data_IF_792991648822
#
_entry.id   IF_792991648822
#
_cell.length_a   1.000
_cell.length_b   1.000
_cell.length_c   1.000
_cell.angle_alpha   90.00
_cell.angle_beta   90.00
_cell.angle_gamma   90.00
#
_symmetry.space_group_name_H-M   'P 1'
#
loop_
_entity.id
_entity.type
_entity.pdbx_description
1 polymer ?
#
# COMPACT_ATOMS: atom_id res chain seq x y z
N UNK A 1 16.38 -6.73 22.33
CA UNK A 1 15.60 -5.91 21.58
C UNK A 1 16.20 -4.38 20.95
N UNK A 2 16.05 -4.36 20.36
CA UNK A 2 16.22 -2.71 19.84
C UNK A 2 15.23 -1.73 19.70
N UNK A 3 15.53 -0.65 20.34
CA UNK A 3 14.51 0.27 20.99
C UNK A 3 14.40 0.62 19.57
N UNK A 4 13.24 1.23 18.98
CA UNK A 4 12.73 2.28 18.25
C UNK A 4 13.55 3.25 18.02
N UNK A 5 13.68 4.12 16.85
CA UNK A 5 14.40 5.59 16.45
C UNK A 5 13.59 6.07 17.55
N UNK A 6 13.92 7.55 17.62
CA UNK A 6 13.83 8.40 18.43
C UNK A 6 12.31 9.08 17.69
N UNK A 7 12.16 9.22 16.39
CA UNK A 7 11.34 9.19 15.71
C UNK A 7 9.90 8.33 14.97
N UNK A 8 9.77 7.04 15.76
CA UNK A 8 9.31 5.77 15.77
C UNK A 8 8.52 5.62 17.26
N UNK A 9 7.73 5.40 17.00
CA UNK A 9 6.55 4.31 18.60
C UNK A 9 6.12 2.91 18.27
N UNK A 10 6.39 2.53 19.38
CA UNK A 10 5.75 0.76 19.40
C UNK A 10 4.25 1.10 19.43
N UNK A 11 3.20 0.85 18.84
CA UNK A 11 1.74 1.29 19.44
C UNK A 11 0.93 -0.32 19.66
N UNK A 12 0.36 -0.43 20.04
CA UNK A 12 -0.43 -1.25 19.82
C UNK A 12 -1.80 -1.47 19.84
N UNK A 13 -2.54 -1.98 18.89
CA UNK A 13 -4.05 -1.90 18.21
C UNK A 13 -4.03 -3.06 17.73
N UNK A 14 -5.76 -3.09 17.86
CA UNK A 14 -6.15 -4.45 16.97
C UNK A 14 -5.29 -5.56 17.74
N UNK A 15 -5.01 -5.81 19.12
CA UNK A 15 -3.97 -6.37 19.81
C UNK A 15 -2.75 -7.12 19.07
N UNK A 16 -2.60 -6.21 18.31
CA UNK A 16 -1.00 -6.52 17.68
C UNK A 16 -0.18 -4.94 18.16
N UNK A 17 1.08 -5.37 17.85
CA UNK A 17 2.38 -4.19 18.33
C UNK A 17 2.54 -3.82 16.84
N UNK A 18 2.83 -2.42 16.78
CA UNK A 18 2.97 -2.23 15.21
C UNK A 18 3.94 -0.46 15.48
N UNK A 19 4.96 -0.83 14.21
CA UNK A 19 5.71 0.30 14.32
C UNK A 19 5.88 1.32 13.58
N UNK A 20 5.62 2.30 14.22
CA UNK A 20 4.34 3.51 13.34
C UNK A 20 5.83 4.70 13.73
N UNK A 21 6.09 5.30 12.66
CA UNK A 21 6.28 6.80 11.85
C UNK A 21 5.64 7.56 11.15
N UNK A 22 5.32 9.06 12.44
CA UNK A 22 4.37 10.06 11.68
C UNK A 22 4.81 11.27 11.69
N UNK A 23 4.80 11.85 11.17
CA UNK A 23 5.01 12.80 10.40
C UNK A 23 4.21 13.91 9.80
N UNK A 24 3.05 14.44 10.33
CA UNK A 24 1.66 14.85 10.56
C UNK A 24 1.53 16.17 10.50
N UNK A 25 0.99 17.13 9.42
CA UNK A 25 0.37 18.15 9.36
C UNK A 25 -0.44 18.53 9.28
N UNK A 26 -0.66 19.62 10.82
CA UNK A 26 -2.21 19.95 10.36
C UNK A 26 -3.19 20.55 9.23
N UNK A 27 -4.45 19.64 8.90
CA UNK A 27 -5.06 20.00 7.71
C UNK A 27 -4.67 19.07 6.51
N UNK A 28 -3.01 18.94 6.34
CA UNK A 28 -2.78 18.83 5.24
C UNK A 28 -2.97 16.83 4.91
N UNK A 29 -2.85 16.97 3.77
CA UNK A 29 -3.55 15.15 3.68
C UNK A 29 -2.26 14.51 4.05
N UNK A 30 -2.62 13.45 4.39
CA UNK A 30 -1.60 12.09 5.26
C UNK A 30 -1.71 11.05 4.15
N UNK A 31 -0.63 10.71 3.50
CA UNK A 31 -0.07 9.52 3.30
C UNK A 31 -0.13 8.51 3.94
N UNK A 32 -0.87 7.52 4.02
CA UNK A 32 -0.73 6.12 4.52
C UNK A 32 0.24 5.43 4.35
N UNK A 33 1.29 4.91 4.58
CA UNK A 33 1.93 4.10 3.79
C UNK A 33 2.21 2.93 4.30
N UNK A 34 2.05 1.59 3.12
CA UNK A 34 2.00 0.15 3.86
C UNK A 34 3.44 -0.48 3.13
N UNK A 35 4.08 -1.05 4.03
CA UNK A 35 5.02 -1.96 3.70
C UNK A 35 5.16 -3.12 2.82
N UNK A 36 6.27 -3.38 1.75
CA UNK A 36 5.80 -4.93 1.45
C UNK A 36 6.38 -6.27 2.28
N UNK A 37 6.16 -7.10 1.47
CA UNK A 37 6.83 -8.50 2.26
C UNK A 37 8.28 -8.80 3.43
N UNK A 38 7.79 -8.58 4.34
CA UNK A 38 9.21 -9.03 4.70
C UNK A 38 9.82 -7.52 5.38
N UNK A 39 9.25 -6.16 4.68
CA UNK A 39 9.70 -4.88 4.85
C UNK A 39 9.26 -3.91 6.45
N UNK A 40 9.58 -3.57 6.88
CA UNK A 40 9.54 -2.79 7.61
C UNK A 40 9.14 -1.29 6.47
N UNK A 41 8.43 -0.53 7.56
CA UNK A 41 7.68 0.90 6.72
C UNK A 41 9.16 1.91 6.45
N UNK A 42 10.21 1.74 7.59
CA UNK A 42 11.34 2.44 7.22
C UNK A 42 11.97 2.66 5.56
N UNK A 43 11.32 2.19 4.89
CA UNK A 43 11.68 1.91 3.19
C UNK A 43 11.09 3.24 3.02
N UNK A 44 10.39 3.82 3.59
CA UNK A 44 9.63 5.19 3.11
C UNK A 44 10.21 6.51 3.74
N UNK A 45 11.36 6.33 4.99
CA UNK A 45 11.78 7.50 6.01
C UNK A 45 13.23 7.42 6.60
N UNK A 46 13.71 5.99 6.03
CA UNK A 46 15.08 5.79 6.66
C UNK A 46 15.82 5.45 7.39
N UNK A 47 16.84 5.31 8.13
CA UNK A 47 17.49 4.68 9.16
C UNK A 47 18.14 6.40 9.78
N UNK A 48 18.66 6.10 11.54
CA UNK A 48 19.55 6.93 11.63
C UNK A 48 21.21 6.87 10.84
N UNK A 49 21.63 8.13 10.31
CA UNK A 49 22.61 7.58 9.42
C UNK A 49 22.55 8.03 7.67
N UNK A 50 21.46 7.68 7.52
CA UNK A 50 20.80 7.62 6.03
C UNK A 50 20.46 9.10 5.32
N UNK A 51 20.95 9.60 4.33
CA UNK A 51 20.38 10.78 3.87
C UNK A 51 19.10 11.24 3.83
N UNK A 52 18.19 11.80 4.24
CA UNK A 52 16.76 12.11 4.53
C UNK A 52 16.47 12.21 3.08
N UNK A 53 16.53 12.83 2.23
CA UNK A 53 16.17 13.56 1.07
C UNK A 53 16.05 12.13 0.08
N UNK A 54 16.78 10.83 0.53
CA UNK A 54 17.00 9.72 -0.80
C UNK A 54 15.40 8.72 -0.28
N UNK A 55 14.48 9.24 0.71
CA UNK A 55 13.71 8.62 1.03
C UNK A 55 11.81 9.71 1.12
N UNK A 56 11.18 8.94 1.07
CA UNK A 56 10.02 9.42 0.86
C UNK A 56 9.52 10.80 1.71
N UNK A 57 9.59 10.00 2.78
CA UNK A 57 9.26 11.14 4.43
C UNK A 57 9.82 12.74 3.89
N UNK A 58 10.97 12.77 3.28
CA UNK A 58 11.45 14.45 2.96
C UNK A 58 11.12 14.50 1.95
N UNK A 59 11.01 14.03 1.10
CA UNK A 59 10.41 14.07 -0.02
C UNK A 59 8.69 14.92 -0.37
N UNK A 60 8.10 13.98 0.28
CA UNK A 60 6.49 14.68 0.91
C UNK A 60 6.66 16.14 1.76
N UNK A 61 7.77 15.91 2.62
CA UNK A 61 7.58 16.90 3.36
C UNK A 61 7.63 18.86 2.72
N UNK A 62 8.42 18.23 1.77
CA UNK A 62 9.24 19.57 0.99
C UNK A 62 7.55 19.79 -0.21
N UNK A 63 6.53 18.94 -0.06
CA UNK A 63 5.05 19.32 -0.85
C UNK A 63 4.01 19.59 -0.11
N UNK A 64 4.62 19.69 1.17
CA UNK A 64 3.16 19.89 2.02
C UNK A 64 2.63 18.95 2.69
N UNK A 65 2.81 17.62 2.17
CA UNK A 65 1.79 16.16 1.98
C UNK A 65 2.75 15.94 3.90
N UNK A 66 1.70 15.69 4.89
CA UNK A 66 1.93 14.38 5.70
C UNK A 66 2.51 12.76 5.60
N UNK A 67 3.10 11.94 6.43
CA UNK A 67 3.95 10.85 6.15
C UNK A 67 3.20 9.64 7.65
N UNK A 68 2.33 9.03 7.16
CA UNK A 68 2.19 8.14 8.51
C UNK A 68 2.53 6.42 8.02
N UNK A 69 3.60 5.67 8.41
CA UNK A 69 4.16 5.07 8.04
C UNK A 69 4.15 3.80 8.76
N UNK A 70 3.51 2.66 8.48
CA UNK A 70 2.78 1.86 9.94
C UNK A 70 3.65 0.65 9.47
N UNK A 71 4.46 -0.19 9.86
CA UNK A 71 4.62 -1.23 9.75
C UNK A 71 4.53 -2.50 10.61
N UNK A 72 3.71 -3.69 9.99
CA UNK A 72 3.46 -4.81 10.38
C UNK A 72 4.51 -5.61 11.46
N UNK A 73 3.71 -6.33 12.35
CA UNK A 73 4.94 -7.09 13.36
C UNK A 73 5.93 -8.01 12.20
N UNK A 74 6.77 -8.00 12.78
CA UNK A 74 7.71 -9.40 11.82
C UNK A 74 8.70 -9.43 13.21
N UNK A 75 9.34 -10.72 12.46
CA UNK A 75 10.50 -10.97 13.42
C UNK A 75 11.87 -10.35 13.65
N UNK A 76 12.09 -8.79 13.17
CA UNK A 76 12.96 -7.82 13.37
C UNK A 76 12.81 -7.68 14.95
N UNK A 77 14.18 -7.19 15.43
CA UNK A 77 14.15 -6.64 16.79
C UNK A 77 13.61 -5.76 17.71
N UNK A 78 13.18 -5.04 17.05
CA UNK A 78 12.18 -3.46 17.35
C UNK A 78 10.65 -4.36 17.77
N UNK A 79 10.58 -5.20 17.20
CA UNK A 79 9.11 -6.02 18.23
C UNK A 79 9.21 -7.10 18.98
N UNK A 80 8.61 -6.65 20.15
CA UNK A 80 8.36 -7.60 21.35
C UNK A 80 8.61 -8.76 20.91
N UNK A 81 7.13 -9.01 20.51
CA UNK A 81 6.45 -10.15 19.88
C UNK A 81 6.32 -10.54 18.39
N UNK A 82 6.45 -11.97 18.24
CA UNK A 82 5.72 -12.42 16.75
C UNK A 82 4.63 -12.56 16.56
N UNK A 83 3.58 -12.51 15.54
CA UNK A 83 2.28 -12.56 15.53
C UNK A 83 2.07 -13.73 14.36
N UNK A 84 2.42 -15.13 14.06
CA UNK A 84 2.65 -16.04 12.94
C UNK A 84 1.44 -15.67 12.41
N UNK A 85 0.04 -15.83 13.03
CA UNK A 85 -1.36 -15.90 12.70
C UNK A 85 -1.63 -14.46 12.29
N UNK A 86 -0.94 -13.51 12.43
CA UNK A 86 -2.09 -12.20 11.77
C UNK A 86 -2.38 -12.30 10.40
N UNK A 87 -3.67 -12.31 10.34
CA UNK A 87 -4.60 -11.85 8.92
C UNK A 87 -4.70 -10.49 8.58
N UNK A 88 -5.06 -10.47 7.22
CA UNK A 88 -4.99 -9.30 6.68
C UNK A 88 -6.32 -8.32 7.18
N UNK A 89 -7.11 -9.22 7.70
CA UNK A 89 -8.06 -8.31 8.70
C UNK A 89 -7.92 -8.01 9.79
N UNK A 90 -6.73 -8.66 10.70
CA UNK A 90 -6.41 -7.96 12.04
C UNK A 90 -5.38 -6.50 11.42
N UNK A 91 -4.64 -6.89 10.30
CA UNK A 91 -3.49 -6.15 9.93
C UNK A 91 -4.35 -4.75 9.78
N UNK A 92 -5.49 -4.54 8.63
CA UNK A 92 -6.34 -3.80 8.09
C UNK A 92 -6.96 -2.73 9.51
N UNK A 93 -7.43 -3.59 10.80
CA UNK A 93 -8.23 -3.26 11.72
C UNK A 93 -7.16 -2.58 12.55
N UNK A 94 -5.89 -2.91 13.02
CA UNK A 94 -5.07 -2.17 13.47
C UNK A 94 -4.52 -0.87 12.86
N UNK A 95 -4.02 -1.01 11.31
CA UNK A 95 -3.53 -0.01 10.74
C UNK A 95 -5.00 1.21 10.99
N UNK A 96 -6.19 0.96 10.62
CA UNK A 96 -7.07 1.76 10.61
C UNK A 96 -7.21 2.38 12.05
N UNK A 97 -7.37 2.06 13.41
CA UNK A 97 -7.16 2.21 14.99
C UNK A 97 -5.82 3.28 14.71
N UNK A 98 -4.57 2.59 14.38
CA UNK A 98 -3.69 3.98 14.54
C UNK A 98 -3.85 4.90 13.66
N UNK A 99 -4.28 5.21 12.96
CA UNK A 99 -4.57 6.08 11.58
C UNK A 99 -5.45 6.63 12.48
N UNK A 100 -6.85 6.70 12.52
CA UNK A 100 -7.86 7.43 12.75
C UNK A 100 -7.14 8.15 14.07
N UNK A 101 -6.53 7.41 14.82
CA UNK A 101 -6.26 7.79 16.38
C UNK A 101 -5.36 8.78 16.41
N UNK A 102 -4.45 8.68 15.36
CA UNK A 102 -3.65 10.25 15.13
C UNK A 102 -3.90 11.01 14.07
N UNK A 103 -4.73 10.99 12.89
CA UNK A 103 -4.69 11.71 12.15
C UNK A 103 -5.49 12.63 12.46
N UNK A 104 -6.29 13.42 12.83
CA UNK A 104 -6.95 14.17 13.37
C UNK A 104 -8.24 15.12 12.42
N UNK A 105 -8.61 13.94 11.86
CA UNK A 105 -9.95 14.70 10.68
C UNK A 105 -9.35 15.07 9.17
N UNK A 106 -8.10 14.87 9.20
CA UNK A 106 -7.19 15.26 7.92
C UNK A 106 -7.45 13.54 7.09
N UNK A 107 -7.36 14.62 5.57
CA UNK A 107 -7.60 13.43 4.37
C UNK A 107 -6.98 12.60 4.63
N UNK A 108 -6.60 11.27 4.15
CA UNK A 108 -6.09 10.34 3.96
C UNK A 108 -6.06 9.08 2.43
N UNK A 109 -4.64 9.25 1.93
CA UNK A 109 -4.60 8.71 0.60
C UNK A 109 -3.69 7.52 1.16
N UNK A 110 -3.99 6.57 0.65
CA UNK A 110 -3.48 5.38 1.22
C UNK A 110 -2.41 4.69 0.23
N UNK A 111 -0.96 4.60 0.26
CA UNK A 111 0.22 4.40 -0.48
C UNK A 111 0.24 2.51 -0.36
N UNK A 112 0.15 1.98 -0.99
CA UNK A 112 0.36 0.23 -0.41
C UNK A 112 1.63 0.17 -1.45
N UNK A 113 2.67 -0.57 -0.62
CA UNK A 113 4.20 -1.00 -1.65
C UNK A 113 3.76 -2.44 -1.87
N UNK A 114 4.08 -2.75 -2.68
CA UNK A 114 4.16 -4.85 -2.46
C UNK A 114 3.27 -5.17 -1.80
N UNK A 115 3.46 -6.43 -0.82
CA UNK A 115 2.52 -6.95 -0.21
C UNK A 115 1.24 -5.60 0.42
N UNK A 116 1.10 -4.33 0.68
CA UNK A 116 0.64 -3.52 1.31
C UNK A 116 -0.54 -3.15 0.51
N UNK A 117 -0.89 -3.29 -0.84
CA UNK A 117 -1.69 -3.31 -1.87
C UNK A 117 -2.99 -4.77 -1.06
N UNK A 118 -2.66 -6.20 -0.92
CA UNK A 118 -3.01 -7.16 -0.66
C UNK A 118 -4.48 -7.01 0.43
N UNK A 119 -4.42 -5.68 1.40
CA UNK A 119 -5.35 -5.40 2.55
C UNK A 119 -6.30 -4.58 2.42
N UNK A 120 -6.07 -3.63 0.96
CA UNK A 120 -6.74 -2.70 0.57
C UNK A 120 -7.84 -2.35 0.78
N UNK A 121 -9.13 -3.46 0.35
CA UNK A 121 -10.41 -3.74 0.29
C UNK A 121 -10.83 -3.45 1.90
N UNK A 122 -10.07 -4.74 2.78
CA UNK A 122 -10.36 -4.16 4.43
C UNK A 122 -10.20 -2.91 5.14
N UNK A 123 -8.59 -2.58 4.62
CA UNK A 123 -8.47 -1.32 5.34
C UNK A 123 -9.81 -0.34 5.01
N UNK A 124 -9.78 -0.32 3.59
CA UNK A 124 -10.61 1.28 2.81
C UNK A 124 -12.13 0.93 3.91
N UNK A 125 -12.67 -0.21 4.07
CA UNK A 125 -13.64 -0.19 5.12
C UNK A 125 -13.52 -0.41 6.42
N UNK A 126 -12.20 -0.55 7.10
CA UNK A 126 -12.24 -0.14 8.34
C UNK A 126 -11.85 1.24 8.95
N UNK A 127 -11.27 1.70 7.71
CA UNK A 127 -11.61 3.62 8.01
C UNK A 127 -12.46 4.63 8.05
N UNK A 128 -13.60 3.67 6.84
CA UNK A 128 -14.76 3.85 6.73
C UNK A 128 -15.73 4.31 7.75
N UNK A 129 -15.46 2.80 8.44
CA UNK A 129 -16.39 2.48 9.43
C UNK A 129 -15.66 3.42 10.77
N UNK A 130 -15.16 3.65 11.01
CA UNK A 130 -13.97 4.60 11.73
C UNK A 130 -14.19 6.24 11.53
N UNK A 131 -15.02 6.42 10.72
CA UNK A 131 -15.25 7.95 10.22
C UNK A 131 -13.93 8.13 9.56
N UNK A 132 -13.10 8.15 9.13
CA UNK A 132 -12.20 8.59 8.31
C UNK A 132 -12.17 8.79 7.16
N UNK A 133 -11.59 10.05 6.28
CA UNK A 133 -11.67 10.78 5.03
C UNK A 133 -10.89 9.96 4.41
N UNK A 134 -11.39 8.71 3.68
CA UNK A 134 -10.26 8.09 2.69
C UNK A 134 -10.19 8.78 1.10
N UNK A 135 -9.25 9.66 0.64
CA UNK A 135 -9.26 10.13 -0.68
C UNK A 135 -9.07 8.92 -1.89
N UNK A 136 -8.35 7.92 -1.29
CA UNK A 136 -8.30 6.79 -2.28
C UNK A 136 -6.77 6.17 -2.17
N UNK A 137 -6.46 5.18 -3.14
CA UNK A 137 -5.45 4.65 -2.68
C UNK A 137 -4.16 4.48 -4.15
N UNK A 138 -3.43 4.39 -3.68
CA UNK A 138 -2.03 4.45 -4.74
C UNK A 138 -1.30 2.86 -5.02
N UNK A 139 -1.75 2.59 -5.31
CA UNK A 139 -0.48 1.02 -5.75
C UNK A 139 0.87 1.93 -6.34
N UNK A 140 2.18 1.39 -5.10
CA UNK A 140 3.52 1.52 -5.69
C UNK A 140 4.03 0.20 -5.59
N UNK A 141 4.33 -0.67 -7.36
CA UNK A 141 4.48 -1.54 -7.31
C UNK A 141 3.43 -2.72 -6.33
N UNK A 142 2.01 -2.71 -6.16
CA UNK A 142 1.51 -3.15 -5.54
C UNK A 142 0.80 -4.39 -5.92
N UNK A 143 0.56 -5.49 -4.81
CA UNK A 143 -0.01 -6.93 -5.44
C UNK A 143 -1.46 -6.34 -5.13
N UNK A 144 -2.27 -6.53 -5.75
CA UNK A 144 -3.53 -6.62 -5.55
C UNK A 144 -4.45 -7.69 -4.73
N UNK A 145 -5.51 -7.94 -4.20
CA UNK A 145 -5.98 -8.49 -3.58
C UNK A 145 -6.57 -9.58 -4.08
N UNK A 146 -6.49 -9.73 -4.64
CA UNK A 146 -6.82 -11.15 -5.93
C UNK A 146 -5.60 -12.20 -6.24
N UNK A 147 -6.22 -13.76 -5.07
CA UNK A 147 -5.30 -14.33 -4.93
C UNK A 147 -5.06 -15.08 -7.07
N UNK A 148 -3.92 -15.30 -7.01
CA UNK A 148 -3.36 -16.12 -8.41
C UNK A 148 -2.56 -15.06 -9.71
N UNK A 149 -2.74 -13.54 -8.99
CA UNK A 149 -2.23 -12.35 -9.87
C UNK A 149 -0.57 -12.55 -9.62
N UNK A 150 -0.46 -13.17 -8.11
CA UNK A 150 1.12 -13.06 -7.75
C UNK A 150 1.29 -14.34 -8.50
N UNK A 151 3.47 -13.98 -8.91
CA UNK A 151 3.86 -15.67 -8.98
C UNK A 151 3.80 -16.56 -7.88
N UNK A 152 3.65 -17.59 -8.23
CA UNK A 152 3.57 -18.74 -7.19
C UNK A 152 5.06 -19.24 -6.97
N UNK A 153 5.28 -19.20 -5.59
CA UNK A 153 6.58 -19.48 -4.93
C UNK A 153 6.68 -20.76 -5.66
N UNK A 154 8.20 -20.85 -6.06
CA UNK A 154 8.49 -21.99 -6.30
C UNK A 154 8.70 -23.28 -5.28
N UNK A 155 8.00 -23.95 -4.88
CA UNK A 155 8.15 -25.19 -4.23
C UNK A 155 8.57 -25.21 -2.57
N UNK A 156 8.61 -25.65 -1.86
CA UNK A 156 8.44 -25.72 -0.15
C UNK A 156 8.53 -24.39 0.78
N UNK A 157 7.90 -24.07 1.09
CA UNK A 157 7.71 -22.38 1.86
C UNK A 157 8.60 -22.71 2.91
N UNK A 158 9.72 -22.16 3.37
CA UNK A 158 10.67 -21.93 4.62
C UNK A 158 9.69 -21.07 5.48
N UNK A 159 9.23 -21.92 6.71
CA UNK A 159 9.04 -21.77 7.66
C UNK A 159 10.30 -20.94 8.77
N UNK A 160 10.23 -19.94 9.56
CA UNK A 160 11.19 -19.80 10.52
C UNK A 160 10.40 -20.54 11.83
N UNK A 161 11.44 -20.43 12.32
CA UNK A 161 11.43 -21.57 13.86
C UNK A 161 10.24 -20.92 14.60
N UNK A 162 9.64 -19.86 14.48
CA UNK A 162 8.83 -18.49 15.27
C UNK A 162 7.39 -19.25 14.53
N UNK A 163 7.50 -19.99 13.73
CA UNK A 163 6.00 -19.87 12.53
C UNK A 163 5.85 -18.55 11.94
N UNK A 164 6.52 -17.72 11.19
CA UNK A 164 6.78 -16.81 10.48
C UNK A 164 7.40 -17.53 9.06
N UNK A 165 6.47 -16.40 8.38
CA UNK A 165 7.41 -16.72 6.96
C UNK A 165 8.87 -16.13 6.65
N UNK A 166 9.21 -16.88 6.15
CA UNK A 166 10.78 -16.66 5.84
C UNK A 166 11.37 -16.27 4.42
N UNK A 167 11.14 -14.59 4.49
CA UNK A 167 11.60 -14.57 3.24
C UNK A 167 13.37 -14.08 2.47
N UNK A 168 13.68 -15.47 3.47
CA UNK A 168 15.54 -15.42 2.64
C UNK A 168 15.48 -15.66 1.35
N UNK A 169 14.38 -16.02 0.90
CA UNK A 169 14.46 -16.54 -0.79
C UNK A 169 14.38 -15.48 -1.63
N UNK A 170 14.07 -14.41 -0.76
CA UNK A 170 14.19 -13.21 -1.67
C UNK A 170 14.50 -12.36 -1.75
N UNK A 171 15.82 -12.30 -0.42
CA UNK A 171 17.30 -11.45 -0.48
C UNK A 171 17.50 -11.31 -1.25
N UNK A 172 18.17 -12.04 -2.42
CA UNK A 172 18.66 -12.18 -3.80
C UNK A 172 17.42 -10.99 -4.62
N UNK A 173 16.54 -10.80 -5.06
CA UNK A 173 15.85 -10.06 -5.48
C UNK A 173 16.15 -8.64 -5.04
N UNK A 174 16.02 -8.43 -3.67
CA UNK A 174 15.79 -7.47 -2.99
C UNK A 174 17.54 -6.63 -3.12
N UNK A 175 17.93 -7.64 -2.77
CA UNK A 175 20.25 -6.95 -3.01
C UNK A 175 19.78 -6.52 -4.05
N UNK A 176 19.57 -7.28 -5.63
CA UNK A 176 19.07 -6.83 -6.81
C UNK A 176 18.37 -5.56 -7.11
N UNK A 177 17.77 -4.82 -6.18
CA UNK A 177 16.78 -3.81 -6.13
C UNK A 177 17.42 -3.06 -5.46
N UNK A 178 18.56 -3.11 -4.65
CA UNK A 178 18.75 -2.33 -3.96
C UNK A 178 20.29 -1.94 -4.67
N UNK A 179 20.91 -2.53 -5.26
CA UNK A 179 22.16 -2.15 -6.46
C UNK A 179 21.83 -1.48 -7.38
N UNK A 180 20.26 -1.81 -8.24
CA UNK A 180 20.13 -0.96 -9.14
C UNK A 180 19.25 1.05 -8.41
N UNK A 181 19.54 0.87 -7.35
CA UNK A 181 18.74 2.29 -6.49
C UNK A 181 20.07 2.68 -6.84
N UNK A 182 21.41 2.21 -5.94
CA UNK A 182 22.06 3.01 -6.03
C UNK A 182 23.23 3.14 -6.76
N UNK A 183 23.23 2.19 -8.33
CA UNK A 183 23.17 2.79 -9.74
C UNK A 183 22.72 3.84 -9.90
N UNK A 184 21.05 3.95 -9.90
CA UNK A 184 20.61 5.34 -10.50
C UNK A 184 21.06 6.36 -9.65
N UNK A 185 21.43 6.31 -8.08
CA UNK A 185 21.83 7.54 -7.58
C UNK A 185 23.10 7.65 -7.64
N UNK A 186 24.48 6.82 -8.28
CA UNK A 186 25.19 7.09 -7.93
C UNK A 186 26.29 7.05 -6.61
N UNK A 187 25.27 6.47 -5.49
CA UNK A 187 25.95 6.60 -5.01
C UNK A 187 25.43 5.02 -3.83
N UNK A 188 25.90 4.84 -2.61
CA UNK A 188 25.18 3.97 -2.01
C UNK A 188 24.12 4.68 -0.89
N UNK A 189 22.79 4.32 -1.48
CA UNK A 189 21.58 4.78 -0.72
C UNK A 189 20.82 3.67 0.14
N UNK A 190 21.27 2.56 0.47
CA UNK A 190 21.23 1.28 1.10
C UNK A 190 22.12 0.27 0.98
N UNK A 191 22.96 -0.15 1.73
CA UNK A 191 24.04 -1.74 1.63
C UNK A 191 23.30 -2.43 2.38
N UNK A 192 23.57 -3.43 1.71
CA UNK A 192 22.78 -4.99 1.74
C UNK A 192 23.01 -4.97 3.51
N UNK A 193 23.72 -4.99 4.09
CA UNK A 193 23.98 -4.93 5.45
C UNK A 193 22.93 -4.03 6.20
N UNK A 194 23.12 -2.79 6.29
CA UNK A 194 22.27 -1.97 6.73
C UNK A 194 20.27 -2.29 6.46
N UNK A 195 20.32 -3.06 5.30
CA UNK A 195 18.92 -3.72 4.76
C UNK A 195 18.73 -4.92 5.42
N UNK A 196 19.49 -5.51 5.85
CA UNK A 196 19.38 -7.10 6.70
C UNK A 196 18.70 -6.16 8.00
N UNK A 197 19.96 -5.37 8.62
CA UNK A 197 19.83 -4.74 9.92
C UNK A 197 18.51 -3.80 10.47
N UNK A 198 17.99 -3.23 9.24
CA UNK A 198 17.24 -2.06 10.13
C UNK A 198 16.12 -2.15 8.98
N UNK A 199 15.87 -2.90 7.69
CA UNK A 199 14.11 -3.11 7.22
C UNK A 199 14.10 -3.91 7.26
N UNK A 200 14.38 -5.06 7.53
CA UNK A 200 14.26 -6.52 7.20
C UNK A 200 13.46 -7.56 8.14
N UNK A 201 12.39 -8.08 8.07
CA UNK A 201 12.46 -9.65 9.19
C UNK A 201 11.28 -10.83 8.03
N UNK A 202 11.05 -11.98 9.19
CA UNK A 202 10.25 -12.74 9.01
C UNK A 202 8.73 -11.99 8.89
N UNK A 203 8.04 -12.30 8.27
CA UNK A 203 6.81 -11.63 8.52
C UNK A 203 5.70 -12.35 8.47
N UNK A 204 4.07 -12.51 9.10
CA UNK A 204 3.02 -13.09 9.65
C UNK A 204 3.00 -14.08 8.45
N UNK A 205 2.78 -15.55 8.39
CA UNK A 205 2.46 -16.19 7.44
C UNK A 205 0.81 -15.39 6.66
N UNK A 206 -0.22 -15.34 7.45
CA UNK A 206 -1.20 -15.38 7.18
C UNK A 206 -1.58 -13.79 5.76
N UNK A 207 -0.19 -13.40 6.06
CA UNK A 207 -0.52 -11.73 5.50
C UNK A 207 -0.38 -11.74 3.64
N UNK A 208 0.26 -13.08 3.55
CA UNK A 208 -0.14 -13.22 2.11
C UNK A 208 -1.10 -12.78 1.27
N UNK A 209 -2.08 -13.42 1.82
CA UNK A 209 -3.39 -13.27 1.41
C UNK A 209 -3.66 -13.64 -0.12
N UNK A 210 -3.19 -15.21 -0.36
CA UNK A 210 -2.82 -15.29 -1.89
C UNK A 210 -3.35 -16.51 -1.87
N UNK A 211 -3.98 -17.27 -2.98
CA UNK A 211 -4.21 -19.01 -3.03
C UNK A 211 -3.13 -19.89 -2.53
N UNK A 212 -1.85 -19.54 -2.61
CA UNK A 212 -0.92 -20.23 -1.98
C UNK A 212 -0.51 -19.76 -0.35
N UNK A 213 -1.62 -19.04 0.23
CA UNK A 213 -1.28 -18.76 1.64
C UNK A 213 -1.00 -20.16 2.39
N UNK A 214 -0.39 -20.19 2.85
CA UNK A 214 0.60 -21.27 4.25
C UNK A 214 -0.50 -20.97 5.32
N UNK A 215 -0.71 -22.27 5.99
CA UNK A 215 -0.77 -22.20 7.30
C UNK A 215 0.36 -22.33 8.26
N UNK A 216 -0.37 -22.80 9.77
CA UNK A 216 0.85 -22.89 11.00
C UNK A 216 1.49 -24.12 10.49
N UNK A 217 0.83 -25.24 10.06
CA UNK A 217 1.28 -26.45 9.66
C UNK A 217 2.15 -26.87 8.01
N UNK A 218 2.48 -25.61 7.74
CA UNK A 218 3.12 -25.03 6.47
C UNK A 218 2.75 -25.69 5.14
N UNK A 219 1.15 -25.72 5.18
CA UNK A 219 0.45 -26.44 3.89
C UNK A 219 -0.41 -24.87 3.70
N UNK A 220 -0.59 -25.17 2.50
CA UNK A 220 -1.60 -24.38 1.63
C UNK A 220 -3.02 -24.40 1.97
N UNK A 221 -3.57 -23.13 2.63
CA UNK A 221 -4.59 -23.00 3.07
C UNK A 221 -5.72 -23.26 1.48
N UNK A 222 -7.05 -22.88 1.55
CA UNK A 222 -7.98 -22.54 0.31
C UNK A 222 -7.78 -21.30 -0.22
N UNK A 223 -8.19 -21.73 -1.50
CA UNK A 223 -8.41 -19.83 -2.37
C UNK A 223 -9.72 -19.70 -1.40
N UNK A 224 -10.82 -19.99 -1.26
CA UNK A 224 -11.92 -19.25 -0.39
C UNK A 224 -11.21 -18.77 0.99
N UNK A 225 -10.91 -19.54 1.40
CA UNK A 225 -9.80 -18.93 2.89
C UNK A 225 -8.87 -17.55 2.48
N UNK A 226 -8.35 -17.06 1.63
CA UNK A 226 -7.96 -16.73 0.96
C UNK A 226 -8.65 -14.92 0.81
N UNK A 227 -9.55 -15.11 -0.24
CA UNK A 227 -10.36 -14.33 -0.94
C UNK A 227 -11.41 -14.05 0.46
N UNK A 228 -11.51 -14.63 1.40
CA UNK A 228 -12.48 -13.80 2.38
C UNK A 228 -11.33 -13.04 3.68
N UNK A 229 -10.62 -13.66 3.74
CA UNK A 229 -9.70 -12.67 4.39
C UNK A 229 -9.02 -11.72 3.81
N UNK A 230 -9.12 -11.69 2.55
CA UNK A 230 -8.48 -10.32 1.79
C UNK A 230 -9.68 -9.13 1.34
N UNK A 231 -10.98 -10.13 1.27
CA UNK A 231 -12.30 -9.32 1.00
C UNK A 231 -11.93 -9.45 -1.10
N UNK A 232 -10.96 -10.20 -1.75
CA UNK A 232 -10.78 -9.66 -2.83
C UNK A 232 -11.83 -9.12 -3.93
N UNK A 233 -13.30 -9.65 -3.64
CA UNK A 233 -14.36 -9.17 -4.79
C UNK A 233 -15.30 -8.48 -3.55
N UNK A 234 -15.17 -8.26 -2.55
CA UNK A 234 -15.71 -6.84 -1.50
C UNK A 234 -15.64 -5.51 -2.77
N UNK A 235 -16.13 -5.10 -4.15
CA UNK A 235 -15.82 -3.78 -4.20
C UNK A 235 -16.72 -2.76 -4.01
N UNK A 236 -17.69 -3.46 -3.34
CA UNK A 236 -18.42 -2.36 -2.86
C UNK A 236 -17.71 -1.55 -1.49
N UNK A 237 -16.27 -1.63 -0.97
CA UNK A 237 -15.67 -1.32 -0.44
C UNK A 237 -14.50 -0.43 -0.97
N UNK A 238 -14.37 -1.01 -2.56
CA UNK A 238 -12.77 -0.60 -3.19
C UNK A 238 -13.03 0.92 -2.75
N UNK A 239 -11.95 1.73 -2.58
CA UNK A 239 -11.06 3.22 -3.05
C UNK A 239 -11.17 3.38 -4.54
N UNK A 240 -11.19 4.85 -4.57
CA UNK A 240 -10.73 4.84 -6.03
C UNK A 240 -9.12 4.28 -6.00
N UNK A 241 -8.97 4.00 -6.91
CA UNK A 241 -7.50 3.38 -6.79
C UNK A 241 -6.82 3.98 -8.39
N UNK A 242 -5.52 4.59 -7.91
CA UNK A 242 -4.58 5.09 -8.73
C UNK A 242 -3.07 4.26 -8.82
N UNK A 243 -2.08 4.66 -9.68
CA UNK A 243 -1.08 3.19 -9.54
C UNK A 243 0.21 4.22 -10.00
N UNK A 244 1.48 4.13 -9.40
CA UNK A 244 2.92 4.19 -9.84
C UNK A 244 3.28 3.46 -10.23
N UNK A 245 4.21 2.59 -11.47
CA UNK A 245 4.45 1.94 -12.51
C UNK A 245 6.11 2.11 -12.16
N UNK A 246 6.97 0.96 -11.99
CA UNK A 246 8.11 1.06 -12.18
C UNK A 246 8.38 1.23 -13.51
N UNK A 247 9.84 1.15 -14.39
CA UNK A 247 10.01 0.92 -15.95
C UNK A 247 10.98 0.12 -15.99
N UNK A 248 11.40 -0.70 -15.46
CA UNK A 248 12.68 -1.38 -15.62
C UNK A 248 11.67 -3.22 -15.40
N UNK A 249 12.27 -3.74 -16.25
CA UNK A 249 12.22 -5.29 -16.56
C UNK A 249 12.21 -6.11 -15.17
N UNK A 250 13.07 -5.59 -14.28
CA UNK A 250 13.13 -6.17 -13.05
C UNK A 250 12.03 -6.32 -12.07
N UNK A 251 10.96 -5.69 -12.51
CA UNK A 251 9.82 -5.77 -11.85
C UNK A 251 8.25 -5.47 -13.17
N UNK A 252 8.75 -6.44 -13.87
CA UNK A 252 7.92 -6.77 -15.00
C UNK A 252 6.56 -6.81 -14.85
N UNK A 253 6.37 -7.47 -13.83
CA UNK A 253 4.85 -7.50 -13.73
C UNK A 253 3.85 -6.23 -13.38
N UNK A 254 4.39 -5.43 -12.50
CA UNK A 254 4.11 -4.40 -11.89
C UNK A 254 4.35 -3.37 -13.49
N UNK A 255 5.26 -2.99 -14.08
CA UNK A 255 5.49 -2.28 -14.87
C UNK A 255 4.53 -2.72 -16.10
N UNK A 256 4.50 -4.10 -16.31
CA UNK A 256 2.84 -4.48 -17.86
C UNK A 256 1.94 -4.43 -17.15
N UNK A 257 1.74 -4.68 -16.04
CA UNK A 257 -0.22 -5.41 -15.24
C UNK A 257 -0.12 -4.58 -14.73
N UNK A 258 0.00 -3.52 -13.76
CA UNK A 258 -0.12 -3.42 -12.64
C UNK A 258 -0.99 -2.13 -12.77
N UNK A 259 -1.06 -1.04 -13.81
CA UNK A 259 -1.96 -0.19 -13.98
C UNK A 259 -3.54 -0.54 -14.70
N UNK A 260 -3.24 -1.99 -15.43
CA UNK A 260 -4.32 -2.65 -15.99
C UNK A 260 -5.34 -3.02 -14.62
N UNK A 261 -4.37 -3.55 -13.91
CA UNK A 261 -4.82 -4.33 -12.85
C UNK A 261 -5.81 -3.47 -11.93
N UNK A 262 -4.98 -2.35 -11.00
CA UNK A 262 -5.60 -1.02 -10.07
C UNK A 262 -6.59 -0.43 -10.83
N UNK A 263 -6.63 -0.28 -11.83
CA UNK A 263 -7.92 0.21 -12.98
C UNK A 263 -9.25 -0.54 -13.02
N UNK A 264 -8.81 -1.71 -13.27
CA UNK A 264 -10.11 -2.72 -13.01
C UNK A 264 -10.74 -2.66 -11.64
N UNK A 265 -10.00 -2.69 -10.74
CA UNK A 265 -10.06 -2.54 -8.91
C UNK A 265 -11.01 -1.31 -8.77
N UNK A 266 -10.31 -0.02 -9.43
CA UNK A 266 -10.67 1.37 -9.15
C UNK A 266 -12.14 1.55 -10.01
N UNK A 267 -12.17 1.30 -11.08
CA UNK A 267 -13.35 1.01 -11.96
C UNK A 267 -15.05 0.27 -11.46
N UNK A 268 -14.28 -0.86 -10.48
CA UNK A 268 -15.26 -1.94 -10.00
C UNK A 268 -15.65 -0.87 -8.83
N UNK A 269 -15.16 -0.11 -7.99
CA UNK A 269 -15.68 0.59 -6.44
C UNK A 269 -15.67 1.87 -7.62
N UNK A 270 -15.50 2.56 -8.08
CA UNK A 270 -16.73 3.65 -8.72
C UNK A 270 -18.05 3.06 -9.30
N UNK A 271 -17.95 2.09 -9.80
CA UNK A 271 -19.48 1.67 -9.85
C UNK A 271 -20.40 1.09 -8.75
N UNK A 272 -19.25 0.29 -7.66
CA UNK A 272 -20.15 -0.54 -6.40
C UNK A 272 -20.08 0.23 -5.26
N UNK A 273 -19.12 1.25 -4.81
CA UNK A 273 -19.24 2.17 -4.21
C UNK A 273 -19.55 3.23 -3.93
N UNK A 274 -18.88 4.24 -4.97
CA UNK A 274 -19.22 5.38 -5.17
C UNK A 274 -20.23 6.09 -6.19
N UNK A 275 -21.26 5.09 -7.00
CA UNK A 275 -22.12 4.98 -7.70
C UNK A 275 -23.14 4.03 -6.94
N UNK A 276 -22.86 3.44 -5.74
CA UNK A 276 -24.18 2.50 -5.33
C UNK A 276 -25.28 3.41 -5.09
N UNK A 277 -26.20 2.66 -5.03
CA UNK A 277 -27.96 3.19 -4.99
C UNK A 277 -28.02 4.14 -5.98
N UNK A 278 -27.40 4.43 -6.96
CA UNK A 278 -28.35 5.35 -8.21
C UNK A 278 -28.51 4.12 -9.56
N UNK A 279 -29.67 4.61 -9.92
CA UNK A 279 -30.37 3.92 -11.21
C UNK A 279 -29.59 4.71 -12.19
N UNK A 280 -28.32 4.12 -12.48
CA UNK A 280 -27.97 4.58 -13.69
C UNK A 280 -28.34 4.52 -14.97
N UNK A 281 -29.78 4.13 -15.18
CA UNK A 281 -30.66 4.40 -16.62
C UNK A 281 -31.24 6.48 -16.30
N UNK A 282 -31.20 6.54 -15.19
CA UNK A 282 -32.22 7.64 -15.56
C UNK A 282 -31.00 8.85 -15.07
N UNK A 283 -29.88 8.66 -15.33
CA UNK A 283 -28.54 9.69 -15.68
C UNK A 283 -28.90 10.59 -16.17
N UNK A 284 -28.85 12.01 -16.43
CA UNK A 284 -28.65 12.65 -17.60
C UNK A 284 -27.95 12.32 -18.49
N UNK A 285 -28.07 12.30 -20.14
CA UNK A 285 -27.11 11.87 -21.12
C UNK A 285 -25.57 12.59 -21.08
N UNK A 286 -25.39 13.74 -20.71
CA UNK A 286 -24.14 14.36 -20.56
C UNK A 286 -23.22 14.04 -19.15
N UNK A 287 -24.17 13.76 -18.44
CA UNK A 287 -23.25 12.99 -16.92
C UNK A 287 -23.06 11.98 -16.92
N UNK A 288 -23.98 10.96 -18.51
CA UNK A 288 -23.42 9.21 -18.66
C UNK A 288 -22.62 9.56 -19.27
N UNK A 289 -22.03 10.60 -20.39
CA UNK A 289 -21.15 10.90 -21.39
C UNK A 289 -19.96 11.06 -20.55
N UNK A 290 -19.68 11.88 -19.81
CA UNK A 290 -18.86 12.35 -18.74
C UNK A 290 -18.19 11.35 -18.03
N UNK A 291 -19.22 10.09 -17.46
CA UNK A 291 -18.76 8.92 -16.97
C UNK A 291 -18.04 8.08 -17.62
N UNK A 292 -18.95 8.00 -18.61
CA UNK A 292 -18.21 6.96 -19.50
C UNK A 292 -16.78 7.23 -20.30
N UNK A 293 -15.98 8.92 -20.54
CA UNK A 293 -14.95 9.56 -20.32
C UNK A 293 -13.85 8.96 -19.48
N UNK A 294 -14.37 9.44 -18.46
CA UNK A 294 -13.39 9.27 -17.32
C UNK A 294 -13.20 7.65 -17.14
N UNK A 295 -14.19 6.94 -17.20
CA UNK A 295 -13.87 4.92 -17.26
C UNK A 295 -13.09 4.80 -18.52
N UNK A 296 -13.13 5.48 -19.56
CA UNK A 296 -12.20 4.82 -20.66
C UNK A 296 -10.86 5.38 -20.79
N UNK A 297 -10.40 6.84 -19.46
CA UNK A 297 -9.27 7.40 -19.91
C UNK A 297 -8.55 6.95 -18.39
N UNK A 298 -9.26 6.17 -17.63
CA UNK A 298 -8.85 6.11 -16.42
C UNK A 298 -7.87 5.31 -15.96
N UNK A 299 -6.87 4.72 -17.20
CA UNK A 299 -5.47 3.97 -16.91
C UNK A 299 -4.92 4.93 -17.16
N UNK A 300 -4.87 5.69 -17.97
CA UNK A 300 -4.17 6.69 -18.66
C UNK A 300 -3.73 8.13 -17.40
N UNK A 301 -4.99 8.04 -16.92
CA UNK A 301 -5.37 9.48 -16.20
C UNK A 301 -4.66 9.02 -14.36
N UNK A 302 -4.94 7.84 -13.75
CA UNK A 302 -4.94 7.60 -12.65
C UNK A 302 -3.22 6.29 -12.51
N UNK A 303 -2.06 6.60 -13.23
CA UNK A 303 -1.14 6.05 -13.94
C UNK A 303 -0.24 6.85 -13.91
N UNK A 304 0.99 6.89 -12.81
CA UNK A 304 2.36 7.64 -13.27
C UNK A 304 3.03 6.14 -13.54
N UNK A 305 4.61 6.59 -13.94
CA UNK A 305 5.76 6.02 -13.98
C UNK A 305 6.97 6.73 -13.41
N UNK A 306 7.36 5.68 -12.69
CA UNK A 306 8.98 6.12 -12.19
C UNK A 306 10.15 5.54 -12.61
N UNK A 307 11.23 5.96 -12.57
CA UNK A 307 12.42 5.11 -13.45
C UNK A 307 13.04 4.16 -12.46
N UNK A 308 12.99 2.64 -12.74
CA UNK A 308 13.61 2.06 -11.62
C UNK A 308 12.72 0.69 -12.11
N UNK A 309 13.07 -0.17 -10.85
CA UNK A 309 12.41 -1.80 -10.23
C UNK A 309 11.46 -1.45 -9.40
N UNK A 310 11.43 -2.61 -8.48
CA UNK A 310 10.66 -2.66 -7.37
C UNK A 310 11.05 -1.50 -6.44
N UNK A 311 11.69 -1.06 -6.18
CA UNK A 311 12.48 -0.07 -5.07
C UNK A 311 12.35 1.44 -5.11
N UNK A 312 11.79 1.91 -6.68
CA UNK A 312 11.83 2.72 -7.90
C UNK A 312 11.68 3.82 -6.61
N UNK A 313 11.18 4.10 -5.13
CA UNK A 313 10.73 5.70 -4.89
C UNK A 313 11.86 5.22 -3.23
N UNK A 314 12.87 4.78 -3.22
CA UNK A 314 13.99 5.38 -2.71
C UNK A 314 15.30 5.76 -3.79
N UNK A 315 15.97 6.45 -2.75
CA UNK A 315 16.95 7.40 -3.49
C UNK A 315 16.37 8.37 -4.01
N UNK A 316 17.19 9.92 -3.68
CA UNK A 316 16.69 11.17 -3.85
C UNK A 316 16.12 11.54 -4.92
N UNK A 317 16.32 11.34 -6.72
CA UNK A 317 15.21 11.13 -7.78
C UNK A 317 14.31 10.30 -7.51
N UNK A 318 14.14 8.63 -7.35
CA UNK A 318 13.30 8.45 -7.44
C UNK A 318 12.35 8.65 -6.09
N UNK A 319 12.52 8.78 -5.05
CA UNK A 319 11.48 9.40 -4.09
C UNK A 319 11.09 10.85 -4.43
N UNK A 320 11.75 11.70 -5.03
CA UNK A 320 11.25 13.04 -5.23
C UNK A 320 10.16 12.79 -6.76
N UNK A 321 10.82 12.32 -7.48
CA UNK A 321 9.35 12.21 -8.50
C UNK A 321 8.12 11.09 -8.39
N UNK A 322 8.61 10.06 -6.98
CA UNK A 322 7.29 9.35 -6.66
C UNK A 322 6.31 10.75 -5.62
N UNK A 323 7.05 11.25 -5.20
CA UNK A 323 6.47 12.34 -3.41
C UNK A 323 5.60 13.21 -4.77
N UNK A 324 6.07 13.64 -6.06
CA UNK A 324 5.23 14.40 -7.05
C UNK A 324 4.20 14.07 -7.59
N UNK A 325 4.43 12.76 -8.14
CA UNK A 325 3.69 11.71 -8.83
C UNK A 325 2.25 11.35 -7.54
N UNK A 326 2.82 11.05 -6.12
CA UNK A 326 1.91 11.10 -5.31
C UNK A 326 0.64 12.35 -4.87
N UNK A 327 1.61 13.42 -4.84
CA UNK A 327 0.47 14.88 -5.02
C UNK A 327 -0.14 14.77 -5.83
N UNK A 328 0.25 14.98 -7.04
CA UNK A 328 -0.94 15.05 -9.15
C UNK A 328 -1.85 14.11 -8.07
N UNK A 329 -1.65 12.52 -7.84
CA UNK A 329 -2.52 11.94 -8.20
C UNK A 329 -3.46 11.61 -6.25
N UNK A 330 -3.35 12.68 -5.53
CA UNK A 330 -4.05 12.94 -4.62
C UNK A 330 -4.89 13.94 -5.02
N UNK A 331 -4.32 14.62 -5.88
CA UNK A 331 -5.77 16.30 -6.47
C UNK A 331 -6.84 15.63 -7.46
N UNK A 332 -5.69 14.42 -8.01
CA UNK A 332 -6.53 13.91 -9.02
C UNK A 332 -8.17 12.79 -8.67
N UNK A 333 -7.27 11.98 -7.63
CA UNK A 333 -8.71 11.19 -6.95
C UNK A 333 -9.62 11.90 -6.21
N UNK A 334 -9.32 13.22 -5.35
CA UNK A 334 -10.17 14.11 -5.13
C UNK A 334 -11.27 14.86 -5.75
N UNK A 335 -10.48 14.99 -6.62
CA UNK A 335 -11.53 15.76 -7.92
C UNK A 335 -12.38 14.88 -8.66
N UNK A 336 -12.05 13.56 -8.84
CA UNK A 336 -13.11 12.42 -9.18
C UNK A 336 -14.14 12.27 -8.17
N UNK A 337 -13.43 12.06 -6.62
CA UNK A 337 -14.16 11.70 -5.68
C UNK A 337 -15.60 12.70 -5.17
N UNK A 338 -15.14 14.36 -5.50
CA UNK A 338 -15.44 15.51 -5.47
C UNK A 338 -17.02 15.29 -6.78
N UNK A 339 -16.46 15.23 -7.68
CA UNK A 339 -17.51 14.72 -9.29
C UNK A 339 -18.18 13.54 -8.84
N UNK A 340 -18.09 12.26 -8.75
CA UNK A 340 -18.89 11.36 -8.47
C UNK A 340 -19.82 11.73 -7.00
N UNK A 341 -18.97 12.00 -6.08
CA UNK A 341 -20.56 12.52 -4.85
C UNK A 341 -21.49 13.94 -5.43
N UNK A 342 -21.05 14.95 -6.40
CA UNK A 342 -22.15 15.51 -6.83
C UNK A 342 -22.99 14.76 -7.87
N UNK A 343 -22.63 13.72 -8.65
CA UNK A 343 -23.32 13.11 -9.52
C UNK A 343 -24.47 12.30 -8.62
N UNK A 344 -23.93 11.80 -7.19
CA UNK A 344 -25.02 10.97 -6.07
C UNK A 344 -25.97 11.55 -5.58
N UNK A 345 -25.43 12.92 -5.13
CA UNK A 345 -26.28 13.91 -4.54
C UNK A 345 -27.49 14.43 -5.32
N UNK A 346 -27.46 14.88 -6.52
CA UNK A 346 -27.87 14.86 -7.72
C UNK A 346 -28.96 13.80 -8.05
N UNK A 347 -28.41 12.73 -8.16
CA UNK A 347 -29.28 11.28 -8.99
C UNK A 347 -30.70 11.18 -7.95
N UNK A 348 -30.19 11.29 -6.66
CA UNK A 348 -31.11 10.52 -5.26
C UNK A 348 -31.85 11.77 -5.20
N UNK A 349 -31.54 13.09 -5.49
CA UNK A 349 -32.78 13.79 -4.95
C UNK A 349 -33.84 14.38 -6.07
N UNK A 350 -34.06 13.39 -7.34
CA UNK A 350 -34.54 13.45 -8.26
C UNK A 350 -35.30 11.71 -8.54
#
# INVERSE_FOLDING_TARGET
MEAPFGYESLIKAAEHEFLVHARLKASAATILFLPGGGHLARVAYGHPGTRQQDFLDHQLEARDLGLLAISYPNSHQVFTKAYPMMTLSQWAEGVAEIATDLVDGGPLLIAGWSMGGKGVLRLNRALEERGATVTGFVALSARPPWPGLSPRSPGGELLHEDGLWDYSRYNAIAISGLEEVNRLAGYQVISPDEHRLYYRGAGPLMLRGEVDRIGPDGRFTSLDAALNDSEGFAFDQAPLCATISPTYPTDADHALAGAATWSAIGLMGLIRNHLAGIDLNRLPPDTWSRLRALAADWTQTMNRTVEGGHYFFIGETGAAVTADALADLYDQLAAVGAELHAIKVAALAN
#
